data_IF_598102652472
#
_entry.id   IF_598102652472
#
_cell.length_a   1.000
_cell.length_b   1.000
_cell.length_c   1.000
_cell.angle_alpha   90.00
_cell.angle_beta   90.00
_cell.angle_gamma   90.00
#
_symmetry.space_group_name_H-M   'P 1'
#
loop_
_entity.id
_entity.type
_entity.pdbx_description
1 polymer ?
#
# COMPACT_ATOMS: atom_id res chain seq x y z
N UNK A 1 -9.46 20.21 -14.97
CA UNK A 1 -7.63 19.64 -14.14
C UNK A 1 -8.84 17.94 -13.92
N UNK A 2 -8.44 16.86 -15.03
CA UNK A 2 -8.79 15.55 -15.17
C UNK A 2 -7.83 14.93 -14.03
N UNK A 3 -8.74 14.63 -12.87
CA UNK A 3 -7.66 14.00 -11.45
C UNK A 3 -7.12 12.60 -12.33
N UNK A 4 -5.72 12.82 -12.55
CA UNK A 4 -4.76 11.80 -12.09
C UNK A 4 -5.40 10.81 -11.25
N UNK A 5 -5.91 10.96 -9.87
CA UNK A 5 -5.96 10.00 -9.00
C UNK A 5 -7.04 8.92 -9.25
N UNK A 6 -6.07 7.90 -8.98
CA UNK A 6 -7.00 6.20 -8.30
C UNK A 6 -8.47 6.98 -8.39
N UNK A 7 -9.38 6.38 -9.21
CA UNK A 7 -10.93 5.71 -8.69
C UNK A 7 -11.65 4.77 -8.02
N UNK A 8 -12.61 4.97 -7.34
CA UNK A 8 -12.89 3.69 -6.29
C UNK A 8 -12.94 2.57 -7.06
N UNK A 9 -12.86 2.11 -7.92
CA UNK A 9 -12.82 0.76 -8.45
C UNK A 9 -11.15 0.71 -8.45
N UNK A 10 -10.10 1.38 -9.15
CA UNK A 10 -8.84 1.00 -9.21
C UNK A 10 -8.30 0.64 -7.82
N UNK A 11 -8.37 1.50 -7.02
CA UNK A 11 -8.33 1.76 -5.44
C UNK A 11 -8.58 0.07 -4.98
N UNK A 12 -10.18 -0.35 -5.45
CA UNK A 12 -10.26 -1.36 -4.53
C UNK A 12 -9.66 -2.44 -5.26
N UNK A 13 -9.09 -2.36 -6.50
CA UNK A 13 -8.23 -3.17 -7.05
C UNK A 13 -7.03 -3.93 -6.78
N UNK A 14 -6.43 -2.54 -6.52
CA UNK A 14 -5.12 -1.92 -5.94
C UNK A 14 -4.98 -3.07 -4.73
N UNK A 15 -5.95 -2.58 -3.55
CA UNK A 15 -5.71 -3.18 -2.35
C UNK A 15 -6.08 -4.84 -2.27
N UNK A 16 -6.83 -5.05 -3.58
CA UNK A 16 -7.25 -6.47 -3.16
C UNK A 16 -6.00 -7.48 -3.84
N UNK A 17 -5.26 -6.65 -4.50
CA UNK A 17 -3.88 -7.03 -4.77
C UNK A 17 -3.23 -7.18 -4.01
N UNK A 18 -2.60 -6.05 -2.74
CA UNK A 18 -1.67 -6.03 -1.97
C UNK A 18 -2.26 -7.15 -0.89
N UNK A 19 -3.61 -6.85 -0.45
CA UNK A 19 -3.66 -8.26 0.39
C UNK A 19 -3.11 -9.39 -0.04
N UNK A 20 -3.40 -9.76 -1.15
CA UNK A 20 -3.08 -11.17 -2.01
C UNK A 20 -1.62 -11.89 -2.14
N UNK A 21 -0.90 -10.54 -2.33
CA UNK A 21 0.56 -10.76 -2.89
C UNK A 21 1.42 -10.49 -2.16
N UNK A 22 1.35 -9.52 -0.65
CA UNK A 22 1.98 -8.74 0.15
C UNK A 22 1.35 -9.02 1.50
N UNK A 23 0.41 -9.71 1.78
CA UNK A 23 -0.35 -10.29 2.69
C UNK A 23 -0.45 -9.14 3.62
N UNK A 24 -1.05 -8.11 2.71
CA UNK A 24 -0.67 -6.57 4.03
C UNK A 24 -1.93 -6.42 3.59
N UNK A 25 -3.04 -5.58 4.41
CA UNK A 25 -4.53 -5.60 4.77
C UNK A 25 -4.52 -4.05 4.96
N UNK A 26 -4.41 -3.13 3.65
CA UNK A 26 -4.43 -1.64 3.50
C UNK A 26 -5.80 -1.32 3.14
N UNK A 27 -5.94 0.58 3.93
CA UNK A 27 -7.77 1.19 3.94
C UNK A 27 -8.05 1.77 2.71
N UNK A 28 -8.51 1.95 1.87
CA UNK A 28 -9.09 2.50 0.66
C UNK A 28 -8.47 3.68 0.58
N UNK A 29 -8.55 4.54 1.88
CA UNK A 29 -7.85 5.59 1.74
C UNK A 29 -6.32 6.01 1.76
N UNK A 30 -5.81 4.83 2.02
CA UNK A 30 -4.38 4.82 1.82
C UNK A 30 -3.95 4.40 0.00
N UNK A 31 -4.56 4.70 -0.83
CA UNK A 31 -4.87 4.33 -2.07
C UNK A 31 -5.37 5.25 -3.13
N UNK A 32 -6.50 5.82 -2.67
CA UNK A 32 -7.42 6.55 -3.27
C UNK A 32 -7.04 7.58 -3.40
N UNK A 33 -7.39 8.49 -4.26
CA UNK A 33 -6.97 10.13 -4.62
C UNK A 33 -5.52 10.52 -5.31
N UNK A 34 -5.03 11.09 -4.65
CA UNK A 34 -3.84 12.18 -5.09
C UNK A 34 -2.50 11.16 -4.05
N UNK A 35 -2.97 10.17 -4.03
CA UNK A 35 -1.80 9.13 -2.91
C UNK A 35 -0.34 8.53 -4.40
N UNK A 36 0.56 9.12 -3.19
CA UNK A 36 2.08 8.63 -4.25
C UNK A 36 1.93 7.12 -4.22
N UNK A 37 2.62 6.50 -5.01
CA UNK A 37 2.60 5.11 -4.77
C UNK A 37 3.98 5.08 -3.39
N UNK A 38 4.65 5.69 -3.28
CA UNK A 38 5.35 5.28 -2.70
C UNK A 38 5.32 5.31 -1.26
N UNK A 39 3.87 6.11 -1.00
CA UNK A 39 3.25 6.10 0.24
C UNK A 39 2.05 4.93 0.74
N UNK A 40 1.65 4.69 -0.44
CA UNK A 40 0.89 2.79 -0.25
C UNK A 40 2.14 2.43 -0.21
N UNK A 41 3.41 1.97 -0.86
CA UNK A 41 4.27 1.04 -0.68
C UNK A 41 4.95 0.90 0.45
N UNK A 42 4.92 2.19 1.35
CA UNK A 42 5.27 2.31 2.83
C UNK A 42 4.28 1.41 3.74
N UNK A 43 3.22 2.02 3.32
CA UNK A 43 2.57 1.41 4.44
C UNK A 43 1.93 -0.23 4.16
N UNK A 44 1.66 -0.77 2.90
CA UNK A 44 2.00 -2.36 2.83
C UNK A 44 3.01 -3.05 2.97
N UNK A 45 4.37 -2.21 3.36
CA UNK A 45 5.47 -2.51 3.68
C UNK A 45 5.53 -2.58 5.52
N UNK A 46 4.62 -1.70 6.34
CA UNK A 46 4.56 -1.53 7.54
C UNK A 46 3.33 -2.99 7.73
N UNK A 47 3.00 -3.20 6.90
CA UNK A 47 1.97 -4.34 7.80
C UNK A 47 2.08 -5.32 6.94
N UNK A 48 2.82 -5.88 6.09
CA UNK A 48 2.98 -7.21 5.45
C UNK A 48 3.46 -8.27 6.10
N UNK A 49 2.92 -9.36 6.19
CA UNK A 49 3.00 -10.69 6.86
C UNK A 49 4.46 -11.08 6.67
N UNK A 50 5.02 -10.56 5.49
CA UNK A 50 6.76 -11.40 5.04
C UNK A 50 7.74 -10.89 6.24
N UNK A 51 7.06 -9.37 6.83
CA UNK A 51 8.75 -9.00 8.06
C UNK A 51 9.10 -10.15 8.53
N UNK A 52 10.51 -10.15 8.35
CA UNK A 52 11.17 -10.91 9.15
C UNK A 52 11.24 -10.52 10.68
N UNK A 53 11.38 -11.08 11.78
CA UNK A 53 11.61 -10.41 13.30
C UNK A 53 12.83 -9.87 13.04
N UNK A 54 14.05 -10.21 12.55
CA UNK A 54 15.45 -9.60 12.52
C UNK A 54 15.55 -8.41 11.57
N UNK A 55 14.54 -7.95 11.29
CA UNK A 55 14.41 -6.54 10.43
C UNK A 55 14.41 -5.59 11.14
N UNK A 56 14.88 -6.31 12.72
CA UNK A 56 14.57 -4.91 13.89
C UNK A 56 16.14 -4.34 13.49
N UNK A 57 16.38 -2.83 13.44
CA UNK A 57 17.25 -2.19 12.88
C UNK A 57 18.37 -2.33 11.99
N UNK A 58 18.44 -0.88 11.27
CA UNK A 58 20.05 -0.53 10.82
C UNK A 58 20.00 -0.20 9.32
N UNK A 59 20.00 0.89 9.17
CA UNK A 59 20.06 1.79 7.49
C UNK A 59 20.02 2.96 7.56
N UNK A 60 20.21 3.93 8.39
CA UNK A 60 20.85 5.20 8.20
C UNK A 60 19.23 6.56 8.04
#
# INVERSE_FOLDING_TARGET
>A
MESFGVDSLIALEVRNWIAREMRAELAVYEILGDVKLIDTGLAAASKTGFRQPHWTKGGS
#
